data_IF_842965637003
#
_entry.id   IF_842965637003
#
_cell.length_a   1.000
_cell.length_b   1.000
_cell.length_c   1.000
_cell.angle_alpha   90.00
_cell.angle_beta   90.00
_cell.angle_gamma   90.00
#
_symmetry.space_group_name_H-M   'P 1'
#
loop_
_entity.id
_entity.type
_entity.pdbx_description
1 polymer ?
#
# COMPACT_ATOMS: atom_id res chain seq x y z
N UNK A 1 24.72 37.44 21.31
CA UNK A 1 23.56 36.91 21.72
C UNK A 1 22.83 37.25 20.15
N UNK A 2 22.91 37.78 19.15
CA UNK A 2 22.59 37.36 17.58
C UNK A 2 23.48 36.39 17.40
N UNK A 3 24.43 35.83 17.20
CA UNK A 3 25.03 34.34 16.62
C UNK A 3 24.66 33.45 17.27
N UNK A 4 23.76 33.11 18.69
CA UNK A 4 23.37 31.93 19.45
C UNK A 4 21.89 32.14 19.18
N UNK A 5 20.99 32.77 18.55
CA UNK A 5 19.70 32.89 18.16
C UNK A 5 19.64 32.21 16.95
N UNK A 6 20.94 32.34 16.07
CA UNK A 6 20.81 31.55 14.46
C UNK A 6 21.65 30.55 14.85
N UNK A 7 22.49 30.05 15.52
CA UNK A 7 22.55 28.39 15.51
C UNK A 7 21.46 28.08 16.05
N UNK A 8 20.83 28.03 17.14
CA UNK A 8 19.52 27.52 17.80
C UNK A 8 18.42 27.36 16.62
N UNK A 9 18.21 28.64 15.52
CA UNK A 9 17.65 28.07 14.59
C UNK A 9 17.65 26.85 13.44
N UNK A 10 18.59 27.33 13.50
CA UNK A 10 19.42 25.90 12.31
C UNK A 10 19.15 24.60 12.79
N UNK A 11 19.27 24.19 13.77
CA UNK A 11 19.31 23.40 15.29
C UNK A 11 17.52 22.95 15.16
N UNK A 12 16.83 23.79 15.56
CA UNK A 12 15.57 23.31 15.19
C UNK A 12 15.10 23.44 13.65
N UNK A 13 15.52 23.70 12.78
CA UNK A 13 15.27 23.48 11.42
C UNK A 13 15.64 22.26 11.23
N UNK A 14 16.59 21.64 11.46
CA UNK A 14 17.67 20.24 11.07
C UNK A 14 16.85 19.47 11.43
N UNK A 15 16.24 19.58 12.58
CA UNK A 15 15.57 18.37 14.12
C UNK A 15 14.52 18.08 13.11
N UNK A 16 13.59 19.13 13.19
CA UNK A 16 11.87 18.92 12.44
C UNK A 16 12.02 18.04 11.31
N UNK A 17 12.74 18.58 10.27
CA UNK A 17 12.52 17.60 8.99
C UNK A 17 13.32 16.27 9.31
N UNK A 18 14.34 15.90 9.67
CA UNK A 18 14.20 14.38 10.19
C UNK A 18 13.22 13.70 10.65
N UNK A 19 12.13 14.43 11.55
CA UNK A 19 11.66 13.49 12.13
C UNK A 19 10.53 13.24 11.45
N UNK A 20 9.91 13.89 10.84
CA UNK A 20 9.04 14.51 9.36
C UNK A 20 8.72 13.26 8.52
N UNK A 21 10.25 12.94 7.83
CA UNK A 21 10.58 12.01 7.26
C UNK A 21 10.55 10.33 7.42
N UNK A 22 11.17 10.62 8.80
CA UNK A 22 11.38 9.08 9.27
C UNK A 22 9.11 8.76 9.78
N UNK A 23 8.52 9.73 10.30
CA UNK A 23 7.62 9.48 10.41
C UNK A 23 6.38 9.13 9.09
N UNK A 24 6.77 9.46 7.99
CA UNK A 24 6.42 9.09 6.39
C UNK A 24 6.75 7.80 5.94
N UNK A 25 7.99 7.80 6.09
CA UNK A 25 8.33 5.99 5.85
C UNK A 25 7.50 5.20 6.83
N UNK A 26 7.46 5.19 7.89
CA UNK A 26 6.52 4.39 8.87
C UNK A 26 5.45 4.38 8.26
N UNK A 27 4.76 5.28 7.90
CA UNK A 27 3.48 5.30 7.95
C UNK A 27 3.40 4.66 6.54
N UNK A 28 4.15 4.91 5.78
CA UNK A 28 4.33 3.82 3.98
C UNK A 28 4.71 2.48 4.64
N UNK A 29 5.79 2.14 5.32
CA UNK A 29 5.88 0.78 5.72
C UNK A 29 4.78 0.24 6.26
N UNK A 30 3.79 0.54 7.09
CA UNK A 30 2.81 0.14 7.72
C UNK A 30 1.57 0.00 6.29
N UNK A 31 1.09 0.86 6.14
CA UNK A 31 0.40 0.59 4.65
C UNK A 31 0.93 -0.15 3.67
N UNK A 32 1.23 -0.22 3.18
CA UNK A 32 2.42 -1.47 2.09
C UNK A 32 1.85 -2.97 3.08
N UNK A 33 2.46 -3.24 4.31
CA UNK A 33 2.16 -4.11 5.24
C UNK A 33 0.82 -4.89 5.05
N UNK A 34 -0.42 -3.84 5.60
CA UNK A 34 -1.56 -4.10 5.40
C UNK A 34 -2.01 -4.22 3.79
N UNK A 35 -1.02 -3.93 2.85
CA UNK A 35 -1.79 -3.94 1.41
C UNK A 35 -1.48 -5.54 1.64
N UNK A 36 -0.31 -5.99 1.49
CA UNK A 36 0.44 -7.48 1.83
C UNK A 36 -0.67 -8.28 2.21
N UNK A 37 -1.20 -7.79 3.20
CA UNK A 37 -2.17 -8.72 4.26
C UNK A 37 -3.35 -8.90 3.29
N UNK A 38 -3.90 -7.81 2.61
CA UNK A 38 -4.90 -7.79 1.68
C UNK A 38 -5.03 -8.98 0.63
N UNK A 39 -3.84 -8.48 0.06
CA UNK A 39 -3.43 -9.70 -0.60
C UNK A 39 -2.98 -10.84 -0.41
N UNK A 40 -3.25 -11.09 0.70
CA UNK A 40 -3.24 -12.79 1.48
C UNK A 40 -4.35 -12.85 1.60
N UNK A 41 -5.25 -11.60 1.72
CA UNK A 41 -6.56 -12.47 1.89
C UNK A 41 -7.36 -12.86 0.74
N UNK A 42 -7.24 -12.02 -0.37
CA UNK A 42 -7.64 -12.56 -1.94
C UNK A 42 -7.06 -13.69 -2.37
N UNK A 43 -6.09 -14.07 -1.94
CA UNK A 43 -5.25 -14.99 -2.79
C UNK A 43 -5.73 -16.21 -1.70
N UNK A 44 -6.40 -16.28 -0.25
CA UNK A 44 -7.15 -17.21 0.13
C UNK A 44 -8.64 -17.41 -0.51
N UNK A 45 -8.96 -16.42 -0.81
CA UNK A 45 -10.10 -16.19 -1.48
C UNK A 45 -10.27 -16.87 -2.75
N UNK A 46 -9.50 -16.85 -3.52
CA UNK A 46 -9.01 -17.18 -5.04
C UNK A 46 -8.94 -18.50 -5.28
N UNK A 47 -8.30 -18.90 -3.82
CA UNK A 47 -7.93 -20.25 -3.81
C UNK A 47 -9.41 -21.54 -2.93
N UNK A 48 -10.10 -20.67 -2.53
CA UNK A 48 -11.20 -21.78 -2.29
C UNK A 48 -12.39 -21.75 -3.23
N UNK A 49 -12.39 -20.55 -4.05
CA UNK A 49 -13.08 -20.75 -5.80
C UNK A 49 -14.60 -20.53 -5.56
N UNK A 50 -15.06 -19.98 -4.31
CA UNK A 50 -16.29 -19.87 -4.39
C UNK A 50 -17.48 -18.72 -4.47
N UNK A 51 -16.76 -17.74 -4.39
CA UNK A 51 -17.04 -16.60 -4.56
C UNK A 51 -16.95 -15.66 -6.12
N UNK A 52 -17.83 -14.99 -6.53
CA UNK A 52 -17.24 -14.33 -7.59
C UNK A 52 -16.72 -13.18 -6.80
N UNK A 53 -15.74 -12.03 -7.76
CA UNK A 53 -15.24 -10.79 -7.38
C UNK A 53 -15.56 -9.68 -6.24
N UNK A 54 -16.81 -9.37 -6.76
CA UNK A 54 -17.86 -8.32 -5.94
C UNK A 54 -17.83 -9.06 -4.28
N UNK A 55 -17.95 -10.26 -4.15
CA UNK A 55 -18.44 -10.89 -2.76
C UNK A 55 -17.39 -10.82 -2.19
N UNK A 56 -16.26 -11.17 -3.01
CA UNK A 56 -15.20 -11.59 -1.86
C UNK A 56 -14.35 -10.18 -2.01
N UNK A 57 -14.30 -9.57 -2.57
CA UNK A 57 -13.85 -7.97 -2.06
C UNK A 57 -14.86 -7.85 -0.85
N UNK A 58 -16.05 -7.76 -0.95
CA UNK A 58 -17.13 -7.15 0.27
C UNK A 58 -16.80 -8.30 1.72
N UNK A 59 -16.90 -9.49 1.73
CA UNK A 59 -15.90 -10.30 2.31
C UNK A 59 -14.67 -10.08 3.17
N UNK A 60 -13.92 -9.29 2.08
CA UNK A 60 -12.54 -9.33 2.68
C UNK A 60 -12.84 -7.48 3.29
N UNK A 61 -13.61 -6.95 2.73
CA UNK A 61 -13.69 -5.43 3.19
C UNK A 61 -14.53 -5.20 4.75
N UNK A 62 -14.76 -6.48 5.68
CA UNK A 62 -15.04 -6.50 6.57
C UNK A 62 -13.91 -7.06 7.93
N UNK A 63 -12.58 -7.19 7.47
CA UNK A 63 -11.59 -7.36 7.98
C UNK A 63 -10.55 -6.33 8.30
N UNK A 64 -10.90 -4.79 7.69
CA UNK A 64 -10.31 -3.97 7.37
C UNK A 64 -11.02 -2.71 7.38
N UNK A 65 -10.30 -1.85 8.42
CA UNK A 65 -11.10 -0.12 8.27
C UNK A 65 -10.21 0.74 7.39
N UNK A 66 -10.93 1.75 7.68
CA UNK A 66 -10.65 2.81 6.85
C UNK A 66 -10.03 3.20 5.42
N UNK A 67 -9.58 3.37 4.90
CA UNK A 67 -9.31 3.57 3.72
C UNK A 67 -9.39 2.07 2.90
N UNK A 68 -9.11 1.03 3.45
CA UNK A 68 -8.93 -0.46 2.63
C UNK A 68 -10.39 -0.63 2.37
N UNK A 69 -10.91 -0.75 3.88
CA UNK A 69 -12.39 -1.02 3.66
C UNK A 69 -13.51 -0.54 2.50
N UNK A 70 -13.28 1.32 2.53
CA UNK A 70 -13.67 2.12 1.50
C UNK A 70 -12.87 1.48 0.38
N UNK A 71 -11.70 0.95 0.02
CA UNK A 71 -11.10 0.88 -1.22
C UNK A 71 -12.19 -0.25 -1.80
N UNK A 72 -11.99 -1.74 -0.94
CA UNK A 72 -12.67 -2.58 -1.33
C UNK A 72 -14.18 -2.69 -1.45
N UNK A 73 -14.94 -1.95 -0.89
CA UNK A 73 -16.23 -1.59 -1.20
C UNK A 73 -16.42 -0.90 -2.23
N UNK A 74 -15.61 0.16 -2.64
CA UNK A 74 -15.71 1.00 -4.08
C UNK A 74 -15.45 -0.27 -4.86
N UNK A 75 -14.40 -1.25 -4.94
CA UNK A 75 -14.17 -2.30 -6.09
C UNK A 75 -15.66 -3.21 -6.37
N UNK A 76 -16.21 -3.59 -5.14
CA UNK A 76 -17.44 -4.09 -4.53
C UNK A 76 -18.48 -3.81 -5.85
N UNK A 77 -18.71 -2.78 -5.60
CA UNK A 77 -19.76 -1.73 -6.07
C UNK A 77 -19.99 -1.27 -7.30
N UNK A 78 -18.64 -0.88 -7.48
CA UNK A 78 -18.39 -0.43 -9.32
C UNK A 78 -18.72 -1.76 -10.08
N UNK A 79 -18.42 -3.13 -9.48
CA UNK A 79 -18.42 -4.17 -10.22
C UNK A 79 -19.60 -4.95 -10.36
N UNK A 80 -20.21 -4.24 -9.68
CA UNK A 80 -21.45 -4.70 -9.45
C UNK A 80 -22.53 -3.77 -11.17
N UNK A 81 -22.19 -2.60 -10.84
CA UNK A 81 -22.31 -1.63 -11.58
C UNK A 81 -22.30 -0.93 -13.20
N UNK A 82 -20.92 -1.52 -13.13
CA UNK A 82 -20.25 -1.05 -14.54
C UNK A 82 -20.61 -2.29 -15.60
N UNK A 83 -21.31 -2.64 -16.69
CA UNK A 83 -21.27 -3.42 -17.54
C UNK A 83 -20.11 -2.15 -18.48
N UNK A 84 -18.84 -2.86 -19.15
CA UNK A 84 -17.88 -2.78 -20.16
C UNK A 84 -16.48 -2.31 -19.49
N UNK A 85 -16.35 -1.92 -18.13
CA UNK A 85 -14.66 -1.79 -17.54
C UNK A 85 -14.27 -2.98 -17.35
N UNK A 86 -13.14 -3.01 -17.27
CA UNK A 86 -12.18 -4.26 -16.88
C UNK A 86 -11.95 -4.08 -15.53
N UNK A 87 -11.42 -5.35 -14.63
CA UNK A 87 -11.63 -5.49 -13.23
C UNK A 87 -9.70 -3.99 -12.73
N UNK A 88 -9.30 -4.27 -13.88
CA UNK A 88 -7.74 -4.03 -13.93
C UNK A 88 -8.09 -2.38 -14.10
N UNK A 89 -9.10 -2.06 -14.98
CA UNK A 89 -9.78 -0.30 -15.44
C UNK A 89 -10.11 -0.13 -13.59
N UNK A 90 -11.05 -0.52 -12.84
CA UNK A 90 -11.90 -0.45 -12.09
C UNK A 90 -10.95 -0.21 -10.63
N UNK A 91 -10.22 -1.58 -10.34
CA UNK A 91 -8.81 -1.55 -9.38
C UNK A 91 -8.22 -0.58 -9.51
N UNK A 92 -7.56 0.16 -11.00
CA UNK A 92 -6.14 0.97 -10.71
C UNK A 92 -7.25 2.34 -10.38
N UNK A 93 -8.67 2.77 -10.55
CA UNK A 93 -8.85 3.97 -11.00
C UNK A 93 -9.46 3.96 -9.13
N UNK A 94 -9.65 2.87 -8.31
CA UNK A 94 -10.13 3.12 -6.78
C UNK A 94 -9.24 2.83 -6.20
N UNK A 95 -8.15 2.53 -6.53
CA UNK A 95 -6.43 2.73 -5.76
C UNK A 95 -6.34 3.69 -5.89
N UNK A 96 -6.36 4.49 -7.11
CA UNK A 96 -5.66 5.77 -7.26
C UNK A 96 -6.34 6.94 -6.32
N UNK A 97 -7.91 6.63 -6.07
CA UNK A 97 -8.63 7.60 -5.71
C UNK A 97 -8.30 7.46 -3.97
N UNK A 98 -8.40 5.97 -3.59
CA UNK A 98 -8.66 6.08 -1.94
C UNK A 98 -7.28 5.93 -1.16
N UNK A 99 -6.12 5.50 -1.68
CA UNK A 99 -5.11 5.53 -1.68
C UNK A 99 -3.91 7.09 -1.66
N UNK A 100 -4.61 8.14 -2.04
CA UNK A 100 -4.03 9.24 -2.40
C UNK A 100 -2.87 9.62 -1.10
N UNK A 101 -3.81 9.34 -0.20
CA UNK A 101 -3.21 9.72 1.15
C UNK A 101 -2.45 8.99 2.28
N UNK A 102 -2.62 7.82 1.57
CA UNK A 102 -1.46 6.59 1.96
C UNK A 102 0.07 6.50 2.49
N UNK A 103 0.37 7.74 1.42
CA UNK A 103 1.98 8.24 1.43
C UNK A 103 2.48 6.70 0.39
N UNK A 104 1.97 6.19 -0.42
CA UNK A 104 2.27 5.72 -1.41
C UNK A 104 3.59 6.20 -2.33
N UNK A 105 4.31 5.23 -2.81
CA UNK A 105 5.15 6.55 -4.10
C UNK A 105 4.79 5.81 -5.08
N UNK A 106 5.20 6.62 -5.74
CA UNK A 106 4.14 6.50 -7.25
C UNK A 106 4.45 4.98 -8.13
N UNK A 107 5.91 4.68 -7.85
CA UNK A 107 6.00 2.39 -7.84
C UNK A 107 5.41 2.41 -7.21
N UNK A 108 5.17 2.48 -6.24
CA UNK A 108 4.34 1.32 -5.11
C UNK A 108 2.75 1.36 -5.37
N UNK A 109 2.06 2.79 -6.39
CA UNK A 109 1.13 3.43 -6.55
C UNK A 109 0.63 2.36 -7.66
N UNK A 110 1.60 1.95 -8.77
CA UNK A 110 1.85 1.65 -9.95
C UNK A 110 1.86 0.09 -9.94
N UNK A 111 2.38 -0.63 -9.11
CA UNK A 111 2.43 -1.67 -8.26
C UNK A 111 1.47 -2.54 -7.90
N UNK A 112 0.56 -1.41 -6.68
CA UNK A 112 -0.43 -1.79 -6.25
C UNK A 112 -1.81 -2.02 -7.44
N UNK A 113 -1.87 -0.49 -8.65
CA UNK A 113 -3.14 -0.77 -9.37
C UNK A 113 -2.31 -1.67 -10.39
N UNK A 114 -1.46 -2.17 -10.71
CA UNK A 114 -0.75 -3.52 -11.88
C UNK A 114 -1.71 -4.83 -11.12
N UNK A 115 -2.49 -4.94 -9.91
CA UNK A 115 -2.65 -5.99 -9.73
C UNK A 115 -4.18 -6.65 -9.92
N UNK A 116 -4.86 -5.29 -10.04
CA UNK A 116 -6.50 -5.66 -10.60
C UNK A 116 -6.35 -6.24 -12.38
N UNK A 117 -5.37 -5.85 -12.87
CA UNK A 117 -4.96 -6.49 -14.34
C UNK A 117 -4.26 -7.90 -14.37
N UNK A 118 -3.61 -8.11 -13.24
CA UNK A 118 -3.18 -9.65 -12.62
C UNK A 118 -4.54 -9.88 -12.65
N UNK A 119 -5.58 -9.84 -11.81
CA UNK A 119 -6.59 -10.64 -11.93
C UNK A 119 -7.61 -10.80 -12.46
N UNK A 120 -7.77 -9.89 -13.68
CA UNK A 120 -8.75 -9.90 -14.32
C UNK A 120 -9.59 -10.83 -15.43
N UNK A 121 -8.20 -11.49 -16.02
CA UNK A 121 -7.95 -12.37 -17.31
C UNK A 121 -7.50 -14.15 -17.29
N UNK A 122 -7.23 -14.32 -15.89
CA UNK A 122 -6.70 -15.40 -15.69
C UNK A 122 -7.79 -16.93 -14.87
N UNK A 123 -7.05 -17.49 -15.30
CA UNK A 123 -7.71 -19.02 -14.96
C UNK A 123 -6.88 -18.63 -13.10
N UNK A 124 -7.87 -19.67 -12.28
CA UNK A 124 -7.74 -20.07 -11.03
C UNK A 124 -5.90 -20.31 -10.28
N UNK A 125 -5.47 -21.28 -11.33
CA UNK A 125 -4.12 -21.45 -11.28
C UNK A 125 -3.23 -20.05 -11.31
N UNK A 126 -3.18 -19.53 -12.40
CA UNK A 126 -2.11 -18.40 -12.97
C UNK A 126 -2.83 -17.00 -11.99
N UNK A 127 -4.05 -17.16 -11.98
CA UNK A 127 -4.34 -16.09 -10.74
C UNK A 127 -3.46 -16.13 -9.17
N UNK A 128 -3.29 -17.33 -8.70
CA UNK A 128 -2.35 -17.68 -7.42
C UNK A 128 -1.10 -17.44 -7.72
N UNK A 129 -0.59 -18.19 -9.00
CA UNK A 129 1.03 -17.70 -9.01
C UNK A 129 1.11 -15.93 -9.05
N UNK A 130 0.43 -15.29 -9.79
CA UNK A 130 -0.12 -14.15 -10.10
C UNK A 130 0.26 -13.19 -8.86
N UNK A 131 -0.58 -13.76 -7.71
CA UNK A 131 -0.10 -13.07 -6.30
C UNK A 131 0.57 -14.08 -5.63
N UNK A 132 0.95 -14.76 -5.80
CA UNK A 132 2.45 -14.97 -5.40
C UNK A 132 3.50 -14.56 -5.80
N UNK A 133 3.68 -14.13 -7.04
CA UNK A 133 5.08 -12.98 -7.23
C UNK A 133 4.33 -11.75 -6.76
N UNK A 134 3.62 -11.47 -6.79
CA UNK A 134 2.98 -9.77 -6.32
C UNK A 134 3.22 -9.54 -4.29
N UNK A 135 3.17 -10.82 -4.02
CA UNK A 135 3.54 -10.97 -2.58
C UNK A 135 4.91 -11.02 -2.77
N UNK A 136 5.47 -11.07 -3.05
CA UNK A 136 7.04 -11.97 -2.92
C UNK A 136 7.55 -9.93 -3.39
N UNK A 137 7.12 -9.24 -4.67
CA UNK A 137 7.61 -7.86 -4.98
C UNK A 137 7.50 -7.17 -3.87
N UNK A 138 6.10 -7.22 -3.10
CA UNK A 138 5.56 -5.74 -2.19
C UNK A 138 6.86 -6.80 -0.96
N UNK A 139 7.11 -8.17 -0.97
CA UNK A 139 7.73 -8.16 0.37
C UNK A 139 9.36 -7.40 -0.03
N UNK A 140 9.86 -7.48 -0.98
CA UNK A 140 10.89 -6.81 -1.48
C UNK A 140 11.06 -5.42 -1.19
N UNK A 141 10.04 -4.72 -1.71
CA UNK A 141 9.63 -3.39 -0.83
C UNK A 141 9.69 -2.66 0.51
N UNK A 142 9.40 -3.68 0.96
CA UNK A 142 9.01 -3.95 2.39
C UNK A 142 10.50 -3.42 2.91
N UNK A 143 11.32 -5.14 2.69
CA UNK A 143 12.42 -4.75 3.30
C UNK A 143 13.20 -3.42 3.21
N UNK A 144 13.33 -3.14 1.74
CA UNK A 144 14.07 -1.98 1.04
C UNK A 144 13.72 -0.61 2.17
N UNK A 145 12.45 -0.59 2.42
CA UNK A 145 11.72 0.58 3.09
C UNK A 145 12.14 -0.02 4.95
N UNK A 146 12.23 -1.21 5.30
CA UNK A 146 13.23 -1.56 6.21
C UNK A 146 14.53 -1.18 6.63
N UNK A 147 15.37 -1.29 5.79
CA UNK A 147 16.64 -0.73 5.97
C UNK A 147 16.91 0.73 5.41
N UNK A 148 16.06 1.43 5.03
CA UNK A 148 16.29 2.88 4.86
C UNK A 148 15.84 3.30 6.44
N UNK A 149 15.15 3.12 7.08
CA UNK A 149 14.33 3.59 8.45
C UNK A 149 15.55 3.10 9.23
N UNK A 150 16.00 1.76 9.03
CA UNK A 150 17.38 1.19 9.94
C UNK A 150 18.25 2.49 10.06
N UNK A 151 18.63 2.60 8.56
CA UNK A 151 20.07 3.61 8.79
C UNK A 151 19.52 5.17 8.70
N UNK A 152 18.65 5.45 8.75
CA UNK A 152 17.96 7.01 9.41
C UNK A 152 17.85 6.92 10.85
N UNK A 153 17.46 5.43 11.68
CA UNK A 153 17.49 5.50 13.31
C UNK A 153 19.12 5.44 13.36
N UNK A 154 20.12 5.07 12.86
CA UNK A 154 21.33 4.90 12.98
C UNK A 154 22.21 5.65 13.17
N UNK A 155 21.79 6.89 12.14
CA UNK A 155 22.44 8.76 11.64
C UNK A 155 21.70 9.44 12.54
N UNK A 156 21.02 9.11 13.77
CA UNK A 156 20.54 10.24 14.24
C UNK A 156 20.62 10.02 15.48
N UNK A 157 21.25 8.17 15.58
CA UNK A 157 22.06 7.56 17.16
C UNK A 157 23.59 8.45 17.16
N UNK A 158 24.38 8.90 16.22
CA UNK A 158 25.35 9.33 16.15
C UNK A 158 25.69 10.45 16.01
N UNK A 159 24.74 11.49 16.47
CA UNK A 159 24.78 12.59 16.60
C UNK A 159 24.21 13.32 17.66
N UNK A 160 24.43 12.46 18.55
CA UNK A 160 23.99 12.70 20.46
C UNK A 160 25.34 12.15 21.05
#
# INVERSE_FOLDING_TARGET
MLKFAGILMIFIAGTGMGTAKSMELTKRERNLKKFLWLTSCLKGTVRCGNSCFPEAFLEISEKFDGMYQEFLQSLADRLKGQEGQTLGQIFRDCAKKEFRTAGFSAEEMELIASLGDRLGYLDREMQLRQLDIFEEELCRRLDFLACQLQIGRASCRERV
#
